data_IF_658825778001
#
_entry.id   IF_658825778001
#
_cell.length_a   1.000
_cell.length_b   1.000
_cell.length_c   1.000
_cell.angle_alpha   90.00
_cell.angle_beta   90.00
_cell.angle_gamma   90.00
#
_symmetry.space_group_name_H-M   'P 1'
#
loop_
_entity.id
_entity.type
_entity.pdbx_description
1 polymer ?
#
# COMPACT_ATOMS: atom_id res chain seq x y z
N UNK A 1 -58.78 -26.64 0.83
CA UNK A 1 -57.68 -26.82 0.22
C UNK A 1 -56.10 -26.92 1.22
N UNK A 2 -55.57 -28.01 1.53
CA UNK A 2 -54.36 -28.78 1.52
C UNK A 2 -54.26 -27.61 2.96
N UNK A 3 -54.40 -27.75 4.41
CA UNK A 3 -53.22 -27.19 5.77
C UNK A 3 -52.80 -28.76 5.81
N UNK A 4 -51.22 -28.85 5.61
CA UNK A 4 -50.86 -29.97 5.80
C UNK A 4 -50.33 -30.18 7.56
N UNK A 5 -50.30 -31.47 7.81
CA UNK A 5 -49.83 -32.02 9.20
C UNK A 5 -48.24 -31.17 9.33
N UNK A 6 -48.00 -30.90 10.41
CA UNK A 6 -46.67 -30.76 10.90
C UNK A 6 -46.50 -31.45 11.73
N UNK A 7 -45.66 -33.19 11.07
CA UNK A 7 -45.37 -33.84 11.51
C UNK A 7 -43.65 -33.52 12.47
N UNK A 8 -43.82 -33.37 13.53
CA UNK A 8 -42.56 -32.81 14.17
C UNK A 8 -41.82 -34.43 14.43
N UNK A 9 -40.47 -34.00 13.81
CA UNK A 9 -39.36 -34.86 13.55
C UNK A 9 -38.61 -35.54 15.09
N UNK A 10 -38.30 -36.15 16.00
CA UNK A 10 -38.18 -36.35 17.14
C UNK A 10 -36.59 -35.90 16.88
N UNK A 11 -35.90 -35.35 17.63
CA UNK A 11 -34.28 -34.67 17.13
C UNK A 11 -33.54 -36.35 17.50
N UNK A 12 -33.70 -37.68 17.88
CA UNK A 12 -33.18 -38.99 17.63
C UNK A 12 -33.15 -39.30 15.90
N UNK A 13 -34.10 -38.97 15.46
CA UNK A 13 -34.18 -39.29 13.84
C UNK A 13 -33.57 -38.48 13.24
N UNK A 14 -33.09 -37.18 13.40
CA UNK A 14 -31.93 -36.58 12.77
C UNK A 14 -30.86 -36.73 13.11
N UNK A 15 -30.50 -37.13 14.22
CA UNK A 15 -29.03 -37.55 14.69
C UNK A 15 -28.29 -39.08 13.76
N UNK A 16 -29.72 -40.12 13.91
CA UNK A 16 -29.71 -40.93 12.95
C UNK A 16 -29.06 -40.85 11.27
N UNK A 17 -30.03 -39.76 10.37
CA UNK A 17 -29.88 -39.42 9.55
C UNK A 17 -28.22 -39.23 9.16
N UNK A 18 -27.97 -37.79 9.83
CA UNK A 18 -26.63 -37.29 9.91
C UNK A 18 -25.59 -38.58 9.87
N UNK A 19 -25.53 -39.20 10.91
CA UNK A 19 -24.74 -40.64 10.89
C UNK A 19 -24.97 -41.61 10.10
N UNK A 20 -26.14 -41.88 9.16
CA UNK A 20 -25.49 -42.56 8.02
C UNK A 20 -25.48 -42.37 6.64
N UNK A 21 -25.55 -40.91 6.72
CA UNK A 21 -25.37 -40.24 5.02
C UNK A 21 -23.57 -40.08 5.66
N UNK A 22 -22.79 -40.12 6.70
CA UNK A 22 -21.46 -39.86 6.94
C UNK A 22 -21.09 -41.37 6.57
N UNK A 23 -21.54 -42.31 6.53
CA UNK A 23 -21.28 -43.62 6.35
C UNK A 23 -21.29 -44.07 4.69
N UNK A 24 -21.88 -43.46 3.95
CA UNK A 24 -21.86 -43.55 2.33
C UNK A 24 -20.90 -42.61 1.84
N UNK A 25 -19.82 -43.11 1.73
CA UNK A 25 -18.12 -42.50 1.72
C UNK A 25 -18.06 -41.53 0.33
N UNK A 26 -19.05 -40.90 0.18
CA UNK A 26 -18.93 -39.54 -0.84
C UNK A 26 -19.15 -38.30 -0.08
N UNK A 27 -18.19 -37.85 0.68
CA UNK A 27 -17.39 -36.93 0.62
C UNK A 27 -16.18 -37.03 -0.55
N UNK A 28 -16.09 -35.84 -1.26
CA UNK A 28 -15.48 -35.44 -2.49
C UNK A 28 -13.92 -35.30 -1.68
N UNK A 29 -13.23 -36.81 -1.41
CA UNK A 29 -12.11 -36.33 -1.02
C UNK A 29 -11.08 -35.24 -2.28
N UNK A 30 -11.26 -33.90 -1.86
CA UNK A 30 -10.25 -33.26 -2.62
C UNK A 30 -9.07 -33.65 -2.81
N UNK A 31 -8.83 -34.54 -3.69
CA UNK A 31 -7.66 -35.01 -4.15
C UNK A 31 -6.44 -33.28 -3.80
N UNK A 32 -5.90 -33.52 -2.83
CA UNK A 32 -4.84 -32.11 -3.53
C UNK A 32 -3.83 -32.46 -4.46
N UNK A 33 -4.56 -31.93 -5.76
CA UNK A 33 -3.84 -31.87 -6.71
C UNK A 33 -2.64 -31.06 -6.67
N UNK A 34 -1.82 -31.91 -5.96
CA UNK A 34 -0.42 -31.43 -6.12
C UNK A 34 -0.14 -31.25 -7.94
N UNK A 35 -0.32 -30.09 -8.29
CA UNK A 35 0.21 -29.92 -9.72
C UNK A 35 2.03 -30.22 -9.86
N UNK A 36 2.24 -31.66 -10.44
CA UNK A 36 3.56 -31.91 -10.57
C UNK A 36 3.94 -30.45 -11.38
N UNK A 37 5.00 -30.16 -10.30
CA UNK A 37 5.89 -28.93 -11.09
C UNK A 37 6.79 -29.29 -11.90
N UNK A 38 6.47 -28.94 -13.23
CA UNK A 38 7.54 -28.93 -14.23
C UNK A 38 8.31 -28.49 -13.92
N UNK A 39 9.75 -29.46 -13.74
CA UNK A 39 11.38 -29.15 -14.27
C UNK A 39 11.53 -28.29 -15.17
N UNK A 40 12.24 -27.26 -15.05
CA UNK A 40 12.35 -25.92 -15.93
C UNK A 40 13.81 -25.89 -15.92
N UNK A 41 14.71 -26.46 -16.76
CA UNK A 41 15.92 -26.40 -17.02
C UNK A 41 16.67 -25.06 -17.68
N UNK A 42 17.32 -24.23 -16.93
CA UNK A 42 17.73 -22.72 -17.55
C UNK A 42 19.44 -22.62 -17.68
N UNK A 43 19.90 -22.92 -18.84
CA UNK A 43 20.86 -22.84 -19.09
C UNK A 43 21.72 -21.59 -19.51
N UNK A 44 22.68 -21.41 -18.42
CA UNK A 44 22.63 -20.29 -19.14
C UNK A 44 24.49 -20.11 -19.44
N UNK A 45 24.72 -19.28 -20.57
CA UNK A 45 26.21 -19.17 -20.97
C UNK A 45 26.96 -17.78 -20.22
N UNK A 46 27.88 -17.62 -19.79
CA UNK A 46 28.33 -16.58 -19.82
C UNK A 46 29.44 -15.81 -20.29
N UNK A 47 29.59 -16.32 -21.90
CA UNK A 47 30.43 -15.80 -22.55
C UNK A 47 29.56 -15.22 -23.95
N UNK A 48 28.18 -15.39 -23.75
CA UNK A 48 27.61 -14.49 -25.05
C UNK A 48 27.52 -13.02 -25.06
N UNK A 49 27.13 -12.78 -25.66
CA UNK A 49 27.42 -11.08 -25.83
C UNK A 49 26.33 -10.63 -25.29
N UNK A 50 26.70 -9.46 -23.68
CA UNK A 50 25.52 -9.08 -22.98
C UNK A 50 25.58 -7.49 -23.59
N UNK A 51 24.10 -7.11 -23.07
CA UNK A 51 23.48 -5.78 -23.09
C UNK A 51 23.17 -5.01 -22.12
N UNK A 52 23.52 -3.63 -21.96
CA UNK A 52 22.88 -2.94 -21.06
C UNK A 52 21.29 -3.82 -20.17
N UNK A 53 21.83 -3.66 -18.93
CA UNK A 53 20.39 -3.76 -17.85
C UNK A 53 20.73 -2.65 -17.16
N UNK A 54 19.37 -1.92 -17.46
CA UNK A 54 19.33 -0.58 -16.33
C UNK A 54 18.03 -0.86 -15.30
N UNK A 55 19.42 -0.46 -13.97
CA UNK A 55 18.01 -0.63 -13.06
C UNK A 55 17.21 0.33 -12.27
N UNK A 56 16.50 0.92 -13.01
CA UNK A 56 15.56 2.17 -13.13
C UNK A 56 14.75 1.63 -11.82
N UNK A 57 14.05 0.49 -11.54
CA UNK A 57 13.36 -0.11 -10.20
C UNK A 57 14.20 0.27 -8.96
N UNK A 58 15.51 0.62 -9.05
CA UNK A 58 16.15 0.68 -8.10
C UNK A 58 16.28 1.98 -7.34
N UNK A 59 16.07 3.14 -8.26
CA UNK A 59 16.22 4.05 -8.37
C UNK A 59 15.51 5.15 -7.46
N UNK A 60 14.20 5.45 -7.47
CA UNK A 60 13.03 5.63 -6.96
C UNK A 60 12.43 4.81 -6.29
N UNK A 61 11.53 5.85 -4.87
CA UNK A 61 10.97 4.93 -3.78
C UNK A 61 10.04 5.47 -3.49
N UNK A 62 8.99 5.03 -3.40
CA UNK A 62 7.19 5.73 -2.91
C UNK A 62 7.71 5.93 -1.46
N UNK A 63 6.84 7.17 -0.86
CA UNK A 63 6.57 7.03 0.35
C UNK A 63 5.30 7.64 1.08
N UNK A 64 4.75 8.07 2.05
CA UNK A 64 3.87 9.02 2.48
C UNK A 64 3.81 9.84 2.17
N UNK A 65 2.99 11.04 3.18
CA UNK A 65 2.86 12.52 3.12
C UNK A 65 4.67 12.96 3.74
N UNK A 66 4.79 14.25 3.03
CA UNK A 66 5.64 14.81 3.05
C UNK A 66 6.03 15.22 4.91
N UNK A 67 5.23 15.56 5.47
CA UNK A 67 5.34 15.86 6.94
C UNK A 67 5.98 14.58 8.01
N UNK A 68 6.00 13.04 6.90
CA UNK A 68 6.63 11.83 7.91
C UNK A 68 8.39 12.57 7.68
N UNK A 69 8.47 13.43 6.74
CA UNK A 69 10.37 13.69 6.49
C UNK A 69 10.69 14.29 8.21
N UNK A 70 9.86 14.86 8.93
CA UNK A 70 10.26 15.47 9.51
C UNK A 70 10.49 14.64 11.01
N UNK A 71 10.10 13.37 11.19
CA UNK A 71 10.35 12.69 12.36
C UNK A 71 11.47 11.94 12.26
N UNK A 72 11.86 11.84 13.13
CA UNK A 72 13.08 11.10 13.42
C UNK A 72 13.16 9.60 12.63
N UNK A 73 12.08 8.65 13.64
CA UNK A 73 11.95 7.45 13.25
C UNK A 73 12.10 7.45 11.11
N UNK A 74 11.16 8.33 10.78
CA UNK A 74 11.36 8.10 9.34
C UNK A 74 12.77 8.18 8.56
N UNK A 75 13.43 9.19 9.05
CA UNK A 75 14.92 9.97 8.90
C UNK A 75 15.68 8.57 9.34
N UNK A 76 15.32 7.64 10.06
CA UNK A 76 16.05 6.17 10.33
C UNK A 76 15.91 5.38 9.79
N UNK A 77 14.65 4.89 9.41
CA UNK A 77 14.44 3.74 8.42
C UNK A 77 14.64 4.55 7.09
N UNK A 78 14.62 5.58 6.03
CA UNK A 78 15.64 5.93 4.90
C UNK A 78 16.64 5.68 5.17
N UNK A 79 17.95 6.40 5.96
CA UNK A 79 18.80 5.92 6.13
C UNK A 79 19.34 4.09 6.03
N UNK A 80 18.38 3.14 6.84
CA UNK A 80 18.79 2.08 6.91
C UNK A 80 18.13 1.48 5.40
N UNK A 81 17.45 1.72 4.44
CA UNK A 81 16.90 1.72 3.51
C UNK A 81 18.14 1.64 2.26
N UNK A 82 18.59 3.41 2.41
CA UNK A 82 19.69 4.19 1.68
C UNK A 82 20.60 2.81 1.67
N UNK A 83 21.37 2.57 2.89
CA UNK A 83 22.39 1.48 3.05
C UNK A 83 22.14 0.53 2.30
N UNK A 84 20.94 0.03 2.15
CA UNK A 84 20.89 -1.56 1.93
C UNK A 84 20.56 -1.49 0.23
N UNK A 85 20.39 -0.59 -0.39
CA UNK A 85 19.61 -0.61 -1.44
C UNK A 85 19.97 0.44 -2.74
N UNK A 86 21.20 1.72 -1.96
CA UNK A 86 21.54 2.93 -2.48
C UNK A 86 20.81 3.48 -3.60
N UNK A 87 19.35 3.63 -3.42
CA UNK A 87 18.18 4.13 -3.99
C UNK A 87 18.46 5.60 -3.96
N UNK A 88 18.34 6.47 -5.01
CA UNK A 88 18.57 7.64 -5.25
C UNK A 88 17.30 8.99 -5.06
N UNK A 89 16.54 8.85 -5.64
CA UNK A 89 15.17 9.55 -5.42
C UNK A 89 13.94 9.17 -4.62
N UNK A 90 13.11 9.83 -3.36
CA UNK A 90 11.87 9.84 -2.68
C UNK A 90 10.73 10.39 -3.20
N UNK A 91 9.89 9.81 -3.50
CA UNK A 91 8.36 10.57 -3.90
C UNK A 91 7.54 10.56 -2.75
N UNK A 92 6.91 11.32 -2.18
CA UNK A 92 6.10 11.55 -1.22
C UNK A 92 4.36 12.72 -1.71
N UNK A 93 3.52 12.53 -1.16
CA UNK A 93 2.20 13.40 -1.46
C UNK A 93 2.25 14.46 -0.66
N UNK A 94 1.46 15.13 -0.76
CA UNK A 94 1.16 16.35 0.02
C UNK A 94 2.21 17.70 0.62
N UNK A 95 2.94 18.06 -0.53
CA UNK A 95 4.11 18.67 -0.22
C UNK A 95 3.09 20.00 0.47
N UNK A 96 2.01 20.35 -0.39
CA UNK A 96 1.55 21.67 -0.10
C UNK A 96 0.30 21.77 0.93
N UNK A 97 0.20 20.46 1.50
CA UNK A 97 -0.47 20.15 2.56
C UNK A 97 -0.55 21.56 3.83
N UNK A 98 -1.80 21.73 4.63
CA UNK A 98 -1.76 22.99 5.10
C UNK A 98 -0.86 22.24 6.61
N UNK A 99 -0.30 21.11 6.50
CA UNK A 99 0.06 20.46 8.25
C UNK A 99 1.73 20.85 8.03
N UNK A 100 2.15 21.56 6.67
CA UNK A 100 3.71 21.92 6.04
C UNK A 100 3.33 23.55 6.53
N UNK A 101 2.41 23.97 6.22
CA UNK A 101 1.99 25.44 6.56
C UNK A 101 2.71 26.30 5.03
N UNK A 102 2.81 26.03 3.78
CA UNK A 102 3.66 26.68 2.90
C UNK A 102 2.56 27.97 2.38
N UNK A 103 1.02 28.01 2.40
CA UNK A 103 -0.19 28.78 2.20
C UNK A 103 -0.39 29.43 3.07
N UNK A 104 -0.61 30.49 3.28
CA UNK A 104 -1.67 31.16 4.27
C UNK A 104 -2.26 32.73 3.46
N UNK A 105 -2.89 33.09 3.82
CA UNK A 105 -3.32 34.78 3.72
C UNK A 105 -3.23 35.18 4.48
N UNK A 106 -2.81 37.00 4.20
CA UNK A 106 -3.13 37.84 5.58
C UNK A 106 -4.72 38.44 6.06
N UNK A 107 -4.84 39.63 6.98
CA UNK A 107 -5.56 40.66 7.04
C UNK A 107 -6.64 40.90 5.42
N UNK A 108 -5.33 40.94 4.77
CA UNK A 108 -5.68 41.48 3.45
C UNK A 108 -5.99 41.20 2.52
N UNK A 109 -6.25 40.09 2.48
CA UNK A 109 -6.56 38.92 1.35
C UNK A 109 -4.98 38.32 0.41
N UNK A 110 -3.41 39.07 0.93
CA UNK A 110 -3.12 38.70 0.03
C UNK A 110 -2.10 37.38 0.43
N UNK A 111 -1.41 36.69 -0.25
CA UNK A 111 -0.84 35.23 -0.10
C UNK A 111 0.30 35.72 0.70
N UNK A 112 0.57 34.28 1.66
CA UNK A 112 1.74 34.89 2.58
C UNK A 112 2.27 32.72 2.70
N UNK A 113 4.02 33.31 2.53
CA UNK A 113 4.48 31.67 1.99
C UNK A 113 5.23 31.48 3.24
N UNK A 114 5.23 30.18 3.60
CA UNK A 114 6.05 29.54 4.69
C UNK A 114 6.96 28.19 3.86
N UNK A 115 8.23 28.64 3.84
CA UNK A 115 8.85 27.21 3.57
C UNK A 115 9.75 26.49 4.74
N UNK A 116 9.37 26.68 6.07
CA UNK A 116 10.22 26.26 6.63
C UNK A 116 10.03 24.52 7.04
N UNK A 117 8.66 24.21 7.34
CA UNK A 117 8.72 22.99 7.29
C UNK A 117 9.56 22.14 5.76
N UNK A 118 9.22 22.41 4.93
CA UNK A 118 9.64 22.04 3.39
C UNK A 118 11.31 22.34 3.73
N UNK A 119 11.50 23.19 4.03
CA UNK A 119 13.11 23.14 3.75
C UNK A 119 13.21 22.09 4.85
N UNK A 120 12.73 21.80 5.89
CA UNK A 120 13.40 20.74 6.93
C UNK A 120 13.36 19.32 6.30
N UNK A 121 12.31 19.19 5.61
CA UNK A 121 11.98 17.95 4.82
C UNK A 121 13.31 17.73 3.77
N UNK A 122 13.52 18.58 2.61
CA UNK A 122 14.26 18.19 1.80
C UNK A 122 15.63 18.38 2.52
N UNK A 123 16.24 19.02 3.27
CA UNK A 123 17.64 19.11 3.96
C UNK A 123 18.00 18.00 4.63
N UNK A 124 16.62 17.08 5.38
CA UNK A 124 17.21 15.72 5.98
C UNK A 124 16.65 15.01 4.79
N UNK A 125 16.70 14.85 3.36
CA UNK A 125 16.82 14.04 2.85
C UNK A 125 18.35 14.34 1.85
N UNK A 126 18.09 15.33 1.72
CA UNK A 126 19.29 15.86 0.99
C UNK A 126 21.02 15.66 1.64
N UNK A 127 20.97 16.07 2.99
CA UNK A 127 21.90 15.24 4.07
C UNK A 127 21.96 13.80 3.78
N UNK A 128 21.19 12.98 3.67
CA UNK A 128 21.54 11.69 3.68
C UNK A 128 21.81 10.88 2.17
N UNK A 129 22.02 11.59 1.09
CA UNK A 129 22.15 11.89 -0.35
C UNK A 129 21.14 11.35 -1.28
N UNK A 130 19.83 11.89 -0.42
CA UNK A 130 18.80 11.30 -1.57
C UNK A 130 17.95 12.64 -1.91
N UNK A 131 17.43 12.87 -3.40
CA UNK A 131 16.75 13.73 -3.89
C UNK A 131 15.20 13.95 -3.89
N UNK A 132 14.50 14.72 -3.71
CA UNK A 132 12.95 14.70 -3.40
C UNK A 132 12.95 14.69 -5.09
N UNK A 133 12.12 13.50 -5.66
CA UNK A 133 11.16 13.67 -6.94
C UNK A 133 9.88 14.27 -6.37
N UNK A 134 9.65 15.62 -6.70
CA UNK A 134 8.53 16.71 -6.53
C UNK A 134 7.12 16.16 -7.12
N UNK A 135 6.43 16.10 -6.15
CA UNK A 135 5.13 15.57 -6.33
C UNK A 135 4.35 17.19 -5.62
N UNK A 136 3.52 17.51 -6.71
CA UNK A 136 3.10 19.23 -6.57
C UNK A 136 1.33 18.81 -5.98
N UNK A 137 1.46 18.48 -4.58
CA UNK A 137 -0.14 18.09 -4.25
C UNK A 137 -0.20 18.22 -2.73
N UNK A 138 -1.16 17.99 -1.75
CA UNK A 138 -2.68 18.28 -2.50
C UNK A 138 -2.73 20.31 -2.51
N UNK A 139 -3.76 20.46 -2.87
CA UNK A 139 -4.42 22.13 -2.77
C UNK A 139 -4.31 22.50 -1.32
N UNK A 140 -3.49 23.28 -1.16
CA UNK A 140 -3.92 24.08 0.47
C UNK A 140 -5.30 24.46 0.53
N UNK A 141 -5.89 24.64 2.07
CA UNK A 141 -7.42 24.66 1.99
C UNK A 141 -7.61 26.20 1.59
N UNK A 142 -6.78 27.25 2.04
CA UNK A 142 -7.60 28.79 1.45
C UNK A 142 -7.07 28.89 0.29
N UNK A 143 -6.87 27.99 -0.91
CA UNK A 143 -6.96 27.88 -2.49
C UNK A 143 -8.08 26.88 -2.86
N UNK A 144 -8.92 26.13 -1.91
CA UNK A 144 -9.33 25.17 -2.58
C UNK A 144 -10.38 25.97 -2.44
N UNK A 145 -11.09 25.28 -4.57
CA UNK A 145 -12.27 25.68 -4.89
C UNK A 145 -13.60 25.18 -4.43
N UNK A 146 -13.28 23.90 -3.26
CA UNK A 146 -14.39 23.20 -2.44
C UNK A 146 -13.26 22.40 -1.04
N UNK A 147 -13.90 22.58 -0.40
CA UNK A 147 -13.69 21.19 0.55
C UNK A 147 -13.98 20.08 0.54
N UNK A 148 -13.04 19.14 -0.24
CA UNK A 148 -13.16 18.04 -0.43
C UNK A 148 -12.25 16.94 0.74
N UNK A 149 -13.03 16.45 1.57
CA UNK A 149 -12.52 15.83 2.19
C UNK A 149 -11.93 14.40 1.40
N UNK A 150 -10.70 14.03 1.74
CA UNK A 150 -10.19 12.68 0.95
C UNK A 150 -10.42 11.48 2.05
N UNK A 151 -11.51 10.67 2.08
CA UNK A 151 -11.96 9.14 3.18
C UNK A 151 -10.76 8.76 2.24
N UNK A 152 -9.29 8.59 2.68
CA UNK A 152 -8.43 7.06 2.77
C UNK A 152 -9.46 6.32 3.89
N UNK A 153 -10.82 5.32 3.52
CA UNK A 153 -10.86 4.34 4.16
C UNK A 153 -11.01 3.27 3.41
N UNK A 154 -10.17 2.32 3.49
CA UNK A 154 -10.95 0.42 3.17
C UNK A 154 -11.89 0.18 3.65
N UNK A 155 -13.12 -0.38 3.11
CA UNK A 155 -13.78 -1.10 3.81
C UNK A 155 -13.54 -2.36 2.75
N UNK A 156 -13.08 -3.51 3.71
CA UNK A 156 -13.01 -4.78 3.26
C UNK A 156 -14.49 -5.07 2.80
N UNK A 157 -15.32 -5.70 1.74
CA UNK A 157 -16.47 -6.09 1.58
C UNK A 157 -16.05 -7.77 1.81
#
# INVERSE_FOLDING_TARGET
MRHLLEASIPARTVCLMVLLLCRSGLLPTRADVCAAQEIQNVIVDASAEAHPFPHFWETTLGSGRAILGLRESYRNDIREVKKATDFQYVRFHAIFHDELGVYDEDKAGNAVYNFSYVDQVYDGLLENGIRPFVEISFMPRKLAAREATHPFWYKQS
#
